data_IF_694371261113
#
_entry.id   IF_694371261113
#
_cell.length_a   1.000
_cell.length_b   1.000
_cell.length_c   1.000
_cell.angle_alpha   90.00
_cell.angle_beta   90.00
_cell.angle_gamma   90.00
#
_symmetry.space_group_name_H-M   'P 1'
#
loop_
_entity.id
_entity.type
_entity.pdbx_description
1 polymer ?
#
# COMPACT_ATOMS: atom_id res chain seq x y z
N UNK A 1 -7.86 -52.99 -31.50
CA UNK A 1 -8.73 -52.25 -30.18
C UNK A 1 -7.54 -51.50 -30.02
N UNK A 2 -7.28 -50.19 -29.57
CA UNK A 2 -6.15 -49.58 -29.05
C UNK A 2 -6.12 -49.22 -27.69
N UNK A 3 -5.97 -49.42 -26.77
CA UNK A 3 -5.58 -49.17 -25.41
C UNK A 3 -5.36 -47.59 -25.56
N UNK A 4 -6.03 -46.78 -25.26
CA UNK A 4 -5.42 -45.06 -24.49
C UNK A 4 -4.97 -44.79 -23.13
N UNK A 5 -3.63 -45.11 -23.31
CA UNK A 5 -3.13 -44.28 -21.92
C UNK A 5 -3.26 -43.03 -21.69
N UNK A 6 -4.54 -43.17 -20.97
CA UNK A 6 -4.24 -41.81 -20.16
C UNK A 6 -3.15 -41.59 -19.33
N UNK A 7 -2.45 -40.17 -19.76
CA UNK A 7 -1.38 -39.84 -19.32
C UNK A 7 -1.76 -39.07 -18.10
N UNK A 8 -1.50 -39.65 -16.93
CA UNK A 8 -1.91 -38.61 -15.72
C UNK A 8 -1.03 -37.53 -15.22
N UNK A 9 -1.33 -36.35 -15.79
CA UNK A 9 -0.81 -34.76 -15.41
C UNK A 9 -0.62 -35.18 -14.55
N UNK A 10 0.58 -35.02 -13.79
CA UNK A 10 0.79 -34.70 -12.23
C UNK A 10 1.28 -33.18 -12.12
N UNK A 11 -0.11 -32.98 -11.53
CA UNK A 11 0.97 -31.10 -10.73
C UNK A 11 1.43 -31.76 -9.75
N UNK A 12 2.75 -31.61 -10.11
CA UNK A 12 4.06 -30.94 -9.22
C UNK A 12 3.69 -29.77 -8.25
N UNK A 13 2.69 -29.89 -6.98
CA UNK A 13 2.94 -29.17 -6.23
C UNK A 13 4.02 -28.75 -5.44
N UNK A 14 5.21 -27.88 -6.50
CA UNK A 14 5.61 -26.99 -5.96
C UNK A 14 6.00 -26.56 -4.43
N UNK A 15 5.73 -27.20 -2.83
CA UNK A 15 5.41 -26.45 -1.68
C UNK A 15 6.03 -25.78 -1.82
N UNK A 16 6.54 -24.58 -1.07
CA UNK A 16 7.73 -23.56 -0.69
C UNK A 16 7.35 -23.61 0.53
N UNK A 17 8.36 -24.15 1.49
CA UNK A 17 8.13 -23.72 2.74
C UNK A 17 8.66 -22.59 3.99
N UNK A 18 8.17 -21.96 3.75
CA UNK A 18 8.56 -20.71 4.47
C UNK A 18 8.84 -20.54 5.93
N UNK A 19 9.46 -20.57 6.91
CA UNK A 19 9.50 -20.18 8.35
C UNK A 19 8.46 -18.58 8.45
N UNK A 20 7.39 -18.83 9.80
CA UNK A 20 6.34 -17.72 9.88
C UNK A 20 7.40 -16.55 10.06
N UNK A 21 8.66 -16.65 10.95
CA UNK A 21 9.68 -15.60 11.31
C UNK A 21 10.03 -15.11 10.44
N UNK A 22 10.43 -15.74 9.22
CA UNK A 22 10.83 -14.93 7.73
C UNK A 22 9.88 -14.61 7.08
N UNK A 23 8.68 -14.94 7.20
CA UNK A 23 7.31 -14.08 6.48
C UNK A 23 7.27 -13.12 7.50
N UNK A 24 7.14 -12.59 8.68
CA UNK A 24 7.30 -11.76 9.41
C UNK A 24 8.44 -10.77 9.09
N UNK A 25 9.43 -10.88 9.26
CA UNK A 25 10.70 -10.44 8.70
C UNK A 25 10.39 -9.44 7.25
N UNK A 26 9.67 -10.11 6.82
CA UNK A 26 9.78 -9.64 5.32
C UNK A 26 8.34 -8.63 5.17
N UNK A 27 7.15 -8.98 5.68
CA UNK A 27 6.24 -8.31 6.32
C UNK A 27 6.61 -6.80 6.66
N UNK A 28 7.26 -7.21 8.16
CA UNK A 28 8.18 -5.54 8.77
C UNK A 28 9.00 -4.76 8.10
N UNK A 29 9.82 -5.91 7.12
CA UNK A 29 10.72 -4.46 6.18
C UNK A 29 10.15 -3.30 5.27
N UNK A 30 8.91 -4.23 5.01
CA UNK A 30 7.91 -3.59 3.84
C UNK A 30 6.97 -2.64 4.25
N UNK A 31 6.81 -2.99 5.56
CA UNK A 31 6.06 -1.84 6.39
C UNK A 31 7.16 -0.82 6.67
N UNK A 32 8.47 -0.58 7.30
CA UNK A 32 9.18 0.20 7.10
C UNK A 32 9.73 1.15 5.96
N UNK A 33 9.39 0.57 4.68
CA UNK A 33 9.56 1.28 3.07
C UNK A 33 8.55 1.81 3.20
N UNK A 34 7.13 1.56 3.60
CA UNK A 34 6.04 2.46 3.24
C UNK A 34 5.97 3.33 4.01
N UNK A 35 6.56 3.28 5.56
CA UNK A 35 6.56 4.68 5.77
C UNK A 35 7.55 5.65 5.77
N UNK A 36 8.50 5.00 4.86
CA UNK A 36 9.70 5.91 4.28
C UNK A 36 9.13 6.59 3.44
N UNK A 37 8.38 6.34 2.30
CA UNK A 37 7.31 6.88 1.19
C UNK A 37 6.76 7.94 2.15
N UNK A 38 6.21 7.33 2.89
CA UNK A 38 4.92 8.66 3.47
C UNK A 38 5.87 10.24 4.08
N UNK A 39 6.95 9.36 4.83
CA UNK A 39 7.81 10.86 5.19
C UNK A 39 7.83 11.38 3.89
N UNK A 40 8.71 11.07 2.85
CA UNK A 40 9.24 11.77 1.34
C UNK A 40 8.34 12.28 0.70
N UNK A 41 6.62 12.19 0.96
CA UNK A 41 5.35 12.77 0.76
C UNK A 41 5.57 13.91 1.41
N UNK A 42 5.01 13.82 2.81
CA UNK A 42 5.33 15.05 3.48
C UNK A 42 6.20 16.19 3.21
N UNK A 43 7.60 15.83 3.33
CA UNK A 43 8.75 16.38 2.51
C UNK A 43 8.40 17.07 1.76
N UNK A 44 7.85 16.60 0.56
CA UNK A 44 7.18 16.81 -1.09
C UNK A 44 6.55 17.91 -1.43
N UNK A 45 5.89 17.90 -0.20
CA UNK A 45 4.59 18.54 -0.37
C UNK A 45 4.82 19.91 -0.44
N UNK A 46 3.99 21.05 -0.90
CA UNK A 46 4.44 22.61 -1.10
C UNK A 46 2.93 23.30 -0.15
N UNK A 47 3.22 24.12 0.41
CA UNK A 47 2.64 24.96 1.48
C UNK A 47 1.79 25.85 0.11
N UNK A 48 0.20 25.41 0.63
CA UNK A 48 -0.86 25.93 -0.10
C UNK A 48 -0.75 27.34 -0.32
N UNK A 49 -0.43 28.42 0.14
CA UNK A 49 0.08 29.69 0.35
C UNK A 49 1.11 29.94 -0.62
N UNK A 50 1.78 29.11 -0.83
CA UNK A 50 3.48 29.51 -2.07
C UNK A 50 2.86 29.36 -3.31
N UNK A 51 3.92 30.18 -3.84
CA UNK A 51 3.31 30.71 -5.50
C UNK A 51 4.69 29.90 -6.25
N UNK A 52 4.51 29.53 -6.57
CA UNK A 52 5.68 28.38 -7.54
C UNK A 52 5.31 28.98 -8.86
N UNK A 53 6.68 30.01 -9.57
CA UNK A 53 6.84 30.38 -10.88
C UNK A 53 6.86 29.78 -11.24
N UNK A 54 6.82 29.43 -12.54
CA UNK A 54 6.85 27.99 -13.59
C UNK A 54 6.85 28.71 -15.16
N UNK A 55 8.30 28.65 -16.33
CA UNK A 55 7.76 28.49 -17.50
C UNK A 55 7.14 27.37 -18.26
N UNK A 56 6.84 27.67 -19.12
CA UNK A 56 5.92 26.86 -20.12
C UNK A 56 6.50 25.32 -20.14
N UNK A 57 7.46 25.36 -20.45
CA UNK A 57 8.05 24.08 -20.50
C UNK A 57 7.86 23.15 -19.26
N UNK A 58 8.70 24.23 -17.98
CA UNK A 58 8.89 23.43 -16.90
C UNK A 58 7.31 23.07 -16.09
N UNK A 59 6.04 23.77 -16.23
CA UNK A 59 4.62 23.18 -16.35
C UNK A 59 4.54 21.70 -16.82
N UNK A 60 5.05 22.03 -18.82
CA UNK A 60 4.11 20.39 -18.92
C UNK A 60 5.29 20.03 -18.51
N UNK A 61 5.83 19.68 -18.14
CA UNK A 61 6.94 18.68 -17.99
C UNK A 61 6.58 18.26 -16.49
N UNK A 62 6.76 19.16 -15.49
CA UNK A 62 5.74 18.98 -14.17
C UNK A 62 4.33 18.16 -14.09
N UNK A 63 3.40 18.50 -14.97
CA UNK A 63 2.35 17.42 -15.37
C UNK A 63 2.51 16.39 -15.96
N UNK A 64 3.39 15.98 -16.95
CA UNK A 64 3.47 14.53 -17.72
C UNK A 64 4.65 13.95 -16.28
N UNK A 65 5.36 14.00 -15.39
CA UNK A 65 5.56 13.52 -14.15
C UNK A 65 4.12 13.10 -13.17
N UNK A 66 3.68 14.16 -13.18
CA UNK A 66 2.14 14.04 -12.31
C UNK A 66 1.76 13.27 -12.68
N UNK A 67 1.14 12.71 -13.95
CA UNK A 67 0.25 11.93 -14.74
C UNK A 67 1.34 10.66 -14.75
N UNK A 68 2.08 10.27 -14.61
CA UNK A 68 3.10 9.06 -14.67
C UNK A 68 2.79 8.70 -13.33
N UNK A 69 3.13 9.73 -12.09
CA UNK A 69 3.07 9.34 -11.08
C UNK A 69 1.71 8.72 -10.47
N UNK A 70 0.49 9.16 -11.00
CA UNK A 70 -0.66 8.89 -10.53
C UNK A 70 -1.06 7.25 -11.30
N UNK A 71 -0.74 7.27 -12.88
CA UNK A 71 -0.86 6.02 -13.11
C UNK A 71 0.13 4.97 -12.32
N UNK A 72 1.09 5.02 -11.60
CA UNK A 72 2.27 3.70 -10.91
C UNK A 72 1.45 3.79 -9.75
N UNK A 73 0.65 4.83 -8.96
CA UNK A 73 0.11 4.86 -7.76
C UNK A 73 -1.34 3.56 -8.23
N UNK A 74 -2.13 4.20 -8.63
CA UNK A 74 -3.46 3.40 -9.49
C UNK A 74 -2.60 1.57 -9.40
N UNK A 75 -1.57 1.42 -10.54
CA UNK A 75 -1.04 0.09 -10.65
C UNK A 75 -0.94 -0.57 -9.00
N UNK A 76 0.03 0.71 -8.22
CA UNK A 76 0.29 -0.31 -7.10
C UNK A 76 -0.51 -0.56 -6.34
N UNK A 77 -1.72 0.17 -6.11
CA UNK A 77 -2.75 0.21 -5.40
C UNK A 77 -4.01 -1.21 -5.83
N UNK A 78 -3.75 -1.39 -7.63
CA UNK A 78 -3.98 -2.43 -7.79
C UNK A 78 -3.65 -4.20 -7.52
N UNK A 79 -2.35 -3.79 -7.81
CA UNK A 79 -1.08 -4.91 -7.21
C UNK A 79 -1.27 -5.08 -5.76
N UNK A 80 -1.26 -4.00 -4.82
CA UNK A 80 -1.39 -4.22 -3.61
C UNK A 80 -2.82 -5.13 -2.78
N UNK A 81 -4.15 -4.84 -3.72
CA UNK A 81 -4.96 -5.45 -3.27
C UNK A 81 -4.86 -6.73 -3.85
N UNK A 82 -4.74 -6.98 -5.24
CA UNK A 82 -4.02 -8.28 -5.62
C UNK A 82 -3.57 -9.03 -4.57
N UNK A 83 -2.23 -8.59 -4.00
CA UNK A 83 -1.27 -9.25 -3.51
C UNK A 83 -2.04 -9.76 -2.12
N UNK A 84 -2.98 -8.62 -1.62
CA UNK A 84 -3.57 -9.03 -0.10
C UNK A 84 -4.21 -10.08 -0.33
N UNK A 85 -4.94 -10.11 -1.20
CA UNK A 85 -6.45 -10.96 -1.38
C UNK A 85 -5.90 -12.68 -1.76
N UNK A 86 -4.50 -12.50 -2.53
CA UNK A 86 -3.97 -13.91 -2.89
C UNK A 86 -3.38 -14.77 -1.59
N UNK A 87 -2.85 -13.64 -0.66
CA UNK A 87 -2.06 -13.73 0.81
C UNK A 87 -3.25 -14.67 1.51
N UNK A 88 -4.63 -13.44 1.46
CA UNK A 88 -4.96 -13.78 2.27
C UNK A 88 -6.10 -15.34 1.63
N UNK A 89 -6.34 -15.87 0.74
CA UNK A 89 -6.70 -17.06 0.41
C UNK A 89 -5.38 -18.28 0.65
N UNK A 90 -4.32 -18.18 0.42
CA UNK A 90 -3.36 -18.49 1.17
C UNK A 90 -3.27 -19.07 2.56
N UNK A 91 -3.58 -18.12 3.40
CA UNK A 91 -3.31 -18.29 4.61
C UNK A 91 -4.45 -18.74 5.33
N UNK A 92 -5.79 -18.36 4.89
CA UNK A 92 -6.81 -19.24 5.27
C UNK A 92 -7.59 -18.15 6.22
N UNK A 93 -7.06 -16.85 6.55
CA UNK A 93 -7.43 -16.06 7.08
C UNK A 93 -9.27 -15.40 7.33
N UNK A 94 -9.38 -16.12 7.96
CA UNK A 94 -11.30 -15.19 7.93
C UNK A 94 -11.09 -13.75 7.93
N UNK A 95 -12.14 -13.14 7.40
CA UNK A 95 -11.91 -11.31 7.17
C UNK A 95 -12.15 -10.42 8.14
N UNK A 96 -11.89 -11.56 9.51
CA UNK A 96 -12.60 -10.62 10.96
C UNK A 96 -10.88 -10.57 11.48
N UNK A 97 -9.79 -10.27 10.98
CA UNK A 97 -8.42 -10.18 11.58
C UNK A 97 -8.15 -8.50 11.34
N UNK A 98 -8.91 -8.41 10.61
CA UNK A 98 -8.99 -6.61 10.67
C UNK A 98 -9.42 -5.92 12.22
N UNK A 99 -8.54 -5.51 12.98
CA UNK A 99 -9.67 -4.84 14.00
C UNK A 99 -9.80 -3.24 12.85
N UNK A 100 -10.87 -2.99 12.33
CA UNK A 100 -11.49 -2.06 11.84
C UNK A 100 -10.91 -1.00 12.63
N UNK A 101 -9.84 -0.06 12.60
CA UNK A 101 -9.79 1.11 13.26
C UNK A 101 -11.06 1.54 12.45
N UNK A 102 -12.31 1.94 13.40
CA UNK A 102 -13.43 2.92 13.21
C UNK A 102 -12.85 3.87 12.81
N UNK A 103 -12.71 4.07 11.49
CA UNK A 103 -12.87 5.38 10.39
C UNK A 103 -13.66 6.62 11.24
N UNK A 104 -15.10 6.05 11.92
CA UNK A 104 -15.82 6.52 13.21
C UNK A 104 -15.50 7.37 14.09
N UNK A 105 -13.77 6.94 14.61
CA UNK A 105 -13.61 7.75 16.03
C UNK A 105 -13.69 9.56 15.78
N UNK A 106 -15.14 10.55 15.56
CA UNK A 106 -14.24 11.78 15.74
C UNK A 106 -13.44 12.12 16.32
N UNK A 107 -13.30 12.88 15.51
CA UNK A 107 -12.69 14.79 15.59
C UNK A 107 -13.21 15.19 16.89
N UNK A 108 -12.06 16.44 17.46
CA UNK A 108 -12.16 17.27 18.73
C UNK A 108 -11.97 17.10 20.09
N UNK A 109 -10.47 16.74 20.41
CA UNK A 109 -9.85 17.14 21.52
C UNK A 109 -9.23 18.01 21.29
N UNK A 110 -9.39 19.71 20.54
CA UNK A 110 -8.94 20.59 20.63
C UNK A 110 -8.63 21.35 22.82
N UNK A 111 -7.35 20.89 23.16
CA UNK A 111 -7.33 21.38 24.22
C UNK A 111 -7.19 22.71 24.31
N UNK A 112 -8.24 23.79 24.46
CA UNK A 112 -8.20 24.89 24.46
C UNK A 112 -7.82 25.24 25.86
N UNK A 113 -6.07 25.47 26.12
CA UNK A 113 -5.56 25.88 27.05
C UNK A 113 -6.29 27.89 26.99
N UNK A 114 -6.90 28.01 27.71
CA UNK A 114 -7.57 29.39 28.24
C UNK A 114 -7.10 29.50 29.22
N UNK A 115 -5.81 29.72 29.87
CA UNK A 115 -5.63 30.55 31.15
C UNK A 115 -5.23 32.13 30.83
N UNK A 116 -6.20 32.52 30.70
CA UNK A 116 -6.45 34.32 31.16
C UNK A 116 -6.16 34.28 32.69
N UNK A 117 -5.48 35.63 32.86
CA UNK A 117 -5.66 36.19 34.16
C UNK A 117 -5.77 35.54 35.91
N UNK A 118 -4.60 35.83 36.77
CA UNK A 118 -4.75 36.72 37.59
C UNK A 118 -3.28 37.62 37.61
#
# INVERSE_FOLDING_TARGET
MVERQTVGRQMVKNTIELPGEELNRRLEDLSMKIERVSILIEDAMVDPNDVIGLDSMAYNNLMICLAKYEEFLDHLHETTLDTTDDIRELVGCPAECYGVVDEDRDEDQFVEDEDQQE
#
